data_IF_192218547352
#
_entry.id   IF_192218547352
#
_cell.length_a   1.000
_cell.length_b   1.000
_cell.length_c   1.000
_cell.angle_alpha   90.00
_cell.angle_beta   90.00
_cell.angle_gamma   90.00
#
_symmetry.space_group_name_H-M   'P 1'
#
loop_
_entity.id
_entity.type
_entity.pdbx_description
1 polymer ?
#
# COMPACT_ATOMS: atom_id res chain seq x y z
N UNK A 1 -34.64 42.03 14.45
CA UNK A 1 -33.50 41.04 14.44
C UNK A 1 -32.64 41.83 14.29
N UNK A 2 -32.25 41.85 15.69
CA UNK A 2 -30.26 42.11 15.59
C UNK A 2 -29.47 41.71 14.05
N UNK A 3 -29.07 42.32 13.14
CA UNK A 3 -28.18 41.53 12.54
C UNK A 3 -26.93 41.41 13.10
N UNK A 4 -26.56 41.28 14.30
CA UNK A 4 -25.54 40.53 15.01
C UNK A 4 -25.93 38.80 15.14
N UNK A 5 -27.33 38.63 15.33
CA UNK A 5 -27.46 37.21 15.60
C UNK A 5 -27.85 36.73 14.11
N UNK A 6 -27.71 37.61 13.31
CA UNK A 6 -28.59 36.99 11.67
C UNK A 6 -27.12 36.44 10.84
N UNK A 7 -25.91 37.15 11.67
CA UNK A 7 -24.38 36.99 11.01
C UNK A 7 -24.00 35.35 11.77
N UNK A 8 -24.36 35.73 13.24
CA UNK A 8 -24.14 34.21 14.07
C UNK A 8 -24.45 32.97 13.79
N UNK A 9 -25.97 33.33 13.59
CA UNK A 9 -26.48 32.18 12.58
C UNK A 9 -25.55 31.85 11.52
N UNK A 10 -25.69 32.51 10.44
CA UNK A 10 -25.02 32.58 9.25
C UNK A 10 -23.63 31.85 9.20
N UNK A 11 -22.79 32.41 10.31
CA UNK A 11 -21.69 31.61 10.43
C UNK A 11 -21.50 30.12 10.78
N UNK A 12 -22.43 30.18 11.94
CA UNK A 12 -22.68 28.59 12.47
C UNK A 12 -23.25 27.85 11.19
N UNK A 13 -23.73 28.22 10.25
CA UNK A 13 -24.89 27.05 9.26
C UNK A 13 -23.35 26.79 8.18
N UNK A 14 -22.76 27.51 8.13
CA UNK A 14 -21.47 27.51 6.76
C UNK A 14 -20.29 26.48 7.63
N UNK A 15 -20.19 26.68 8.99
CA UNK A 15 -19.23 25.90 9.84
C UNK A 15 -19.54 24.54 9.78
N UNK A 16 -20.95 24.45 10.29
CA UNK A 16 -21.86 23.15 9.93
C UNK A 16 -21.96 22.49 8.92
N UNK A 17 -21.89 22.91 8.11
CA UNK A 17 -21.99 22.54 6.36
C UNK A 17 -20.54 21.56 6.15
N UNK A 18 -19.94 22.90 6.04
CA UNK A 18 -18.11 22.25 5.78
C UNK A 18 -17.83 21.65 7.03
N UNK A 19 -18.24 21.21 8.05
CA UNK A 19 -17.60 20.15 8.83
C UNK A 19 -18.68 18.30 8.79
N UNK A 20 -19.85 18.83 7.94
CA UNK A 20 -20.67 17.56 7.57
C UNK A 20 -20.13 17.48 5.99
N UNK A 21 -19.82 17.79 5.05
CA UNK A 21 -19.30 17.53 3.91
C UNK A 21 -17.78 16.91 4.17
N UNK A 22 -16.87 17.76 4.96
CA UNK A 22 -15.45 16.69 4.89
C UNK A 22 -15.53 15.71 5.42
N UNK A 23 -16.10 15.27 6.80
CA UNK A 23 -15.95 14.49 7.42
C UNK A 23 -16.64 13.01 6.58
N UNK A 24 -17.87 13.21 6.32
CA UNK A 24 -18.30 12.47 5.06
C UNK A 24 -17.34 12.08 3.53
N UNK A 25 -16.74 13.00 3.57
CA UNK A 25 -15.41 12.59 1.89
C UNK A 25 -14.07 11.55 2.87
N UNK A 26 -13.40 12.30 3.97
CA UNK A 26 -12.85 11.77 4.99
C UNK A 26 -12.92 10.39 4.86
N UNK A 27 -14.03 9.89 5.40
CA UNK A 27 -14.50 8.60 5.93
C UNK A 27 -14.19 7.50 4.96
N UNK A 28 -15.16 8.04 3.53
CA UNK A 28 -15.17 7.26 2.21
C UNK A 28 -13.38 7.09 1.70
N UNK A 29 -12.82 8.36 1.91
CA UNK A 29 -10.86 7.80 1.12
C UNK A 29 -10.57 6.89 2.35
N UNK A 30 -10.90 7.27 3.59
CA UNK A 30 -10.27 6.21 4.18
C UNK A 30 -10.89 4.61 4.22
N UNK A 31 -12.10 4.48 3.90
CA UNK A 31 -12.61 3.24 3.59
C UNK A 31 -11.94 2.74 2.37
N UNK A 32 -11.59 3.53 1.02
CA UNK A 32 -11.29 2.81 -0.27
C UNK A 32 -9.73 2.76 -0.26
N UNK A 33 -9.10 3.59 0.85
CA UNK A 33 -7.74 3.21 1.06
C UNK A 33 -7.48 1.92 1.37
N UNK A 34 -8.27 2.17 2.75
CA UNK A 34 -8.12 0.19 3.80
C UNK A 34 -8.34 -0.92 2.68
N UNK A 35 -8.83 -1.07 1.79
CA UNK A 35 -9.78 -1.70 0.70
C UNK A 35 -8.37 -2.45 -0.22
N UNK A 36 -7.79 -1.15 -0.53
CA UNK A 36 -6.64 -1.25 -1.27
C UNK A 36 -5.71 -1.22 -0.93
N UNK A 37 -5.37 -0.92 0.35
CA UNK A 37 -4.25 -1.94 1.07
C UNK A 37 -4.37 -3.31 1.33
N UNK A 38 -5.59 -3.68 1.82
CA UNK A 38 -6.15 -4.86 1.94
C UNK A 38 -5.60 -5.79 0.28
N UNK A 39 -6.22 -5.06 -0.61
CA UNK A 39 -6.02 -6.18 -1.97
C UNK A 39 -4.74 -6.12 -2.68
N UNK A 40 -3.41 -5.06 -1.73
CA UNK A 40 -2.44 -5.32 -2.27
C UNK A 40 -1.85 -6.24 -1.61
N UNK A 41 -1.55 -7.31 -3.13
CA UNK A 41 -0.94 -8.97 -3.00
C UNK A 41 0.56 -8.78 -2.47
N UNK A 42 1.08 -7.76 -2.86
CA UNK A 42 2.64 -7.99 -2.45
C UNK A 42 3.00 -7.39 -1.14
N UNK A 43 2.52 -6.63 -0.72
CA UNK A 43 2.94 -6.32 1.04
C UNK A 43 2.62 -7.57 1.82
N UNK A 44 3.55 -7.74 2.91
CA UNK A 44 3.05 -8.08 3.80
C UNK A 44 1.91 -8.19 5.33
N UNK A 45 2.24 -8.82 6.20
CA UNK A 45 0.69 -8.29 7.70
C UNK A 45 1.29 -6.93 7.72
N UNK A 46 2.74 -6.64 8.23
CA UNK A 46 2.96 -5.59 9.10
C UNK A 46 2.95 -4.59 8.06
N UNK A 47 3.13 -4.28 6.83
CA UNK A 47 3.62 -3.32 6.18
C UNK A 47 2.00 -2.85 5.91
N UNK A 48 0.94 -4.10 5.85
CA UNK A 48 -0.72 -2.85 5.63
C UNK A 48 -0.79 -2.71 7.10
N UNK A 49 -0.21 -3.79 8.36
CA UNK A 49 -1.39 -3.05 9.66
C UNK A 49 -0.86 -1.37 9.40
N UNK A 50 0.60 -1.02 9.42
CA UNK A 50 1.50 0.14 9.16
C UNK A 50 0.16 1.10 8.40
N UNK A 51 0.03 0.78 7.34
CA UNK A 51 -0.40 1.50 5.98
C UNK A 51 -2.02 1.80 6.65
N UNK A 52 -2.78 0.88 7.40
CA UNK A 52 -3.99 1.21 7.97
C UNK A 52 -4.22 2.42 9.08
N UNK A 53 -3.02 1.49 10.05
CA UNK A 53 -3.03 2.95 11.04
C UNK A 53 -2.61 4.15 10.73
N UNK A 54 -1.78 4.18 9.62
CA UNK A 54 -1.79 5.69 9.15
C UNK A 54 -3.26 6.15 8.52
N UNK A 55 -3.94 5.46 7.69
CA UNK A 55 -4.75 5.99 6.97
C UNK A 55 -6.01 6.14 8.25
N UNK A 56 -6.13 5.51 9.27
CA UNK A 56 -7.21 5.43 10.48
C UNK A 56 -6.68 7.23 10.90
N UNK A 57 -5.40 7.16 11.53
CA UNK A 57 -5.06 8.92 11.91
C UNK A 57 -5.18 9.75 11.26
N UNK A 58 -5.58 9.71 9.44
CA UNK A 58 -5.59 10.80 8.46
C UNK A 58 -6.58 11.52 9.32
N UNK A 59 -6.75 13.17 9.32
CA UNK A 59 -7.54 13.81 9.62
C UNK A 59 -7.98 14.94 8.36
N UNK A 60 -7.50 14.39 7.29
CA UNK A 60 -7.56 14.86 5.95
C UNK A 60 -7.71 14.13 4.58
N UNK A 61 -8.73 14.07 3.68
CA UNK A 61 -9.00 13.32 2.24
C UNK A 61 -7.30 13.13 0.98
N UNK A 62 -6.64 14.01 1.53
CA UNK A 62 -4.93 14.09 0.94
C UNK A 62 -4.26 13.75 1.29
N UNK A 63 -4.48 13.56 2.91
CA UNK A 63 -3.10 12.75 4.00
C UNK A 63 -3.39 11.15 3.43
N UNK A 64 -4.77 11.26 3.35
CA UNK A 64 -5.41 9.31 2.79
C UNK A 64 -5.38 9.24 1.52
N UNK A 65 -5.27 10.04 0.66
CA UNK A 65 -4.81 9.93 -0.80
C UNK A 65 -2.99 9.55 -0.90
N UNK A 66 -1.85 10.11 -0.04
CA UNK A 66 -0.83 10.30 -0.05
C UNK A 66 -0.99 8.82 0.60
N UNK A 67 -1.64 8.30 1.65
CA UNK A 67 -1.19 6.96 2.28
C UNK A 67 -1.25 5.64 1.05
N UNK A 68 -2.45 5.68 0.18
CA UNK A 68 -2.93 4.97 -0.68
C UNK A 68 -1.48 5.41 -1.51
N UNK A 69 -1.06 5.90 -2.43
CA UNK A 69 -0.03 6.33 -3.14
C UNK A 69 0.84 5.39 -2.52
N UNK A 70 1.82 5.57 -1.65
CA UNK A 70 2.68 5.24 -0.50
C UNK A 70 2.09 3.53 -0.83
N UNK A 71 1.15 3.14 -0.23
CA UNK A 71 0.87 1.69 -0.39
C UNK A 71 1.15 1.41 -1.69
N UNK A 72 0.15 1.89 -3.16
CA UNK A 72 0.94 1.52 -4.25
C UNK A 72 2.49 0.77 -5.07
N UNK A 73 2.77 2.63 -4.27
CA UNK A 73 4.66 2.32 -4.80
C UNK A 73 5.09 1.00 -3.92
N UNK A 74 5.22 0.76 -2.48
CA UNK A 74 5.71 -0.19 -1.64
C UNK A 74 5.13 -1.18 -2.38
N UNK A 75 3.83 -2.00 -2.53
CA UNK A 75 2.88 -3.13 -3.46
C UNK A 75 3.76 -3.19 -4.83
N UNK A 76 4.53 -2.24 -5.41
CA UNK A 76 5.25 -2.39 -6.67
C UNK A 76 6.59 -2.76 -6.10
N UNK A 77 7.13 -2.07 -5.44
CA UNK A 77 8.54 -2.41 -5.06
C UNK A 77 8.59 -3.45 -4.51
N UNK A 78 7.53 -4.13 -3.23
CA UNK A 78 7.71 -5.68 -3.04
C UNK A 78 7.39 -6.80 -4.25
N UNK A 79 6.79 -6.35 -5.34
CA UNK A 79 6.67 -7.66 -6.04
C UNK A 79 7.84 -7.32 -6.73
N UNK A 80 8.48 -6.67 -7.53
CA UNK A 80 9.98 -6.61 -7.98
C UNK A 80 11.15 -7.12 -6.74
N UNK A 81 10.98 -6.92 -5.50
CA UNK A 81 12.08 -7.74 -4.76
C UNK A 81 11.59 -9.55 -4.42
N UNK A 82 10.31 -9.68 -5.08
CA UNK A 82 9.41 -11.00 -4.46
C UNK A 82 10.44 -11.85 -6.10
N UNK A 83 9.57 -10.94 -7.36
CA UNK A 83 10.55 -11.27 -8.45
C UNK A 83 11.96 -11.62 -8.71
N UNK A 84 13.21 -10.60 -8.17
CA UNK A 84 14.33 -10.68 -8.15
C UNK A 84 14.66 -11.89 -7.53
N UNK A 85 14.28 -12.43 -5.93
CA UNK A 85 14.70 -13.28 -5.19
C UNK A 85 14.38 -14.84 -6.15
N UNK A 86 12.67 -14.56 -6.95
CA UNK A 86 12.44 -16.04 -7.97
C UNK A 86 13.40 -16.24 -8.91
N UNK A 87 14.19 -15.00 -9.61
CA UNK A 87 15.06 -15.18 -10.23
C UNK A 87 16.36 -15.67 -10.15
N UNK A 88 16.72 -15.17 -8.71
CA UNK A 88 17.98 -15.64 -7.92
C UNK A 88 18.43 -17.29 -7.94
N UNK A 89 16.49 -17.43 -7.04
CA UNK A 89 16.65 -19.06 -6.87
C UNK A 89 16.77 -20.07 -8.14
N UNK A 90 15.64 -19.32 -9.52
CA UNK A 90 16.08 -20.31 -10.24
C UNK A 90 17.27 -20.43 -10.90
N UNK A 91 18.41 -18.96 -11.46
CA UNK A 91 19.60 -19.05 -11.65
C UNK A 91 20.40 -20.51 -10.70
N UNK A 92 20.08 -20.06 -9.45
CA UNK A 92 21.28 -20.67 -8.64
C UNK A 92 20.94 -22.61 -8.69
N UNK A 93 19.57 -22.97 -8.79
CA UNK A 93 19.25 -24.44 -9.39
C UNK A 93 19.41 -24.77 -10.39
N UNK A 94 19.82 -24.05 -11.44
CA UNK A 94 20.07 -23.98 -13.12
C UNK A 94 22.06 -24.32 -12.75
N UNK A 95 22.31 -23.47 -12.34
CA UNK A 95 23.71 -23.79 -12.47
C UNK A 95 24.32 -25.01 -11.36
N UNK A 96 23.57 -25.27 -10.40
CA UNK A 96 23.93 -26.70 -9.38
C UNK A 96 23.69 -27.70 -10.92
N UNK A 97 22.46 -27.77 -11.49
CA UNK A 97 21.94 -29.06 -12.55
C UNK A 97 23.29 -28.85 -13.35
N UNK A 98 23.59 -27.54 -13.90
CA UNK A 98 24.63 -27.75 -14.66
C UNK A 98 25.72 -28.39 -14.73
N UNK A 99 26.49 -27.82 -13.20
CA UNK A 99 27.51 -28.16 -12.50
C UNK A 99 27.56 -29.77 -12.13
N UNK A 100 26.47 -30.44 -11.52
CA UNK A 100 26.03 -31.69 -11.56
C UNK A 100 26.35 -32.83 -12.94
N UNK A 101 25.35 -31.86 -13.92
CA UNK A 101 25.71 -32.73 -15.30
C UNK A 101 27.16 -32.71 -15.32
N UNK A 102 28.09 -31.92 -15.30
CA UNK A 102 29.48 -31.71 -15.77
C UNK A 102 30.32 -32.38 -14.78
N UNK A 103 30.02 -32.84 -13.68
CA UNK A 103 30.97 -33.91 -12.90
C UNK A 103 30.32 -35.26 -13.12
N UNK A 104 29.05 -35.18 -13.27
CA UNK A 104 28.53 -36.48 -13.65
C UNK A 104 29.25 -37.47 -15.27
N UNK A 105 29.34 -36.17 -16.34
CA UNK A 105 30.53 -36.61 -17.24
C UNK A 105 31.76 -37.21 -17.27
N UNK A 106 32.14 -35.79 -16.28
CA UNK A 106 34.01 -36.46 -16.24
C UNK A 106 33.87 -37.93 -15.87
N UNK A 107 32.78 -37.96 -14.46
CA UNK A 107 33.31 -39.58 -14.21
C UNK A 107 33.20 -40.61 -14.56
N UNK A 108 31.98 -40.43 -15.97
CA UNK A 108 31.45 -41.64 -17.03
C UNK A 108 32.25 -41.59 -18.03
N UNK A 109 33.33 -40.57 -18.02
CA UNK A 109 34.82 -41.24 -19.00
C UNK A 109 35.82 -41.65 -18.53
N UNK A 110 35.85 -41.66 -17.46
CA UNK A 110 36.78 -42.23 -16.69
C UNK A 110 36.75 -43.59 -15.89
N UNK A 111 35.86 -44.65 -16.56
CA UNK A 111 35.36 -46.06 -16.32
C UNK A 111 35.44 -46.83 -17.63
#
# INVERSE_FOLDING_TARGET
>A
MDANAINQIATQVTSTKNALDGTHNLTQAKQTATNAIDGATNLNKAQKDALKAQVTSAQRVANVTNIQQTANELNTAMGQLQHGIDDENTTKQTQNIVTLNKVRKLLMIKL
#
